data_IF_604789524769
#
_entry.id   IF_604789524769
#
_cell.length_a   1.000
_cell.length_b   1.000
_cell.length_c   1.000
_cell.angle_alpha   90.00
_cell.angle_beta   90.00
_cell.angle_gamma   90.00
#
_symmetry.space_group_name_H-M   'P 1'
#
loop_
_entity.id
_entity.type
_entity.pdbx_description
1 polymer ?
#
# COMPACT_ATOMS: atom_id res chain seq x y z
N UNK A 1 -18.99 71.77 13.87
CA UNK A 1 -17.93 70.87 13.53
C UNK A 1 -18.58 69.33 13.24
N UNK A 2 -19.00 69.47 12.03
CA UNK A 2 -19.71 67.63 11.73
C UNK A 2 -19.05 67.19 10.33
N UNK A 3 -17.91 66.49 10.44
CA UNK A 3 -17.19 66.30 9.25
C UNK A 3 -16.11 64.75 9.23
N UNK A 4 -16.07 64.37 10.12
CA UNK A 4 -15.45 63.27 10.36
C UNK A 4 -15.40 61.85 10.63
N UNK A 5 -16.52 61.84 11.16
CA UNK A 5 -17.03 60.56 11.69
C UNK A 5 -17.39 59.38 10.88
N UNK A 6 -17.95 60.04 9.66
CA UNK A 6 -18.46 58.18 8.90
C UNK A 6 -17.59 58.06 7.74
N UNK A 7 -16.33 58.24 7.43
CA UNK A 7 -15.12 57.71 6.80
C UNK A 7 -14.40 56.49 7.43
N UNK A 8 -14.67 56.36 8.96
CA UNK A 8 -13.65 54.75 9.14
C UNK A 8 -13.97 53.65 9.33
N UNK A 9 -15.47 53.83 9.60
CA UNK A 9 -16.70 52.27 9.76
C UNK A 9 -16.50 52.22 8.23
N UNK A 10 -16.58 52.50 7.24
CA UNK A 10 -16.83 51.55 6.14
C UNK A 10 -15.13 50.72 5.59
N UNK A 11 -14.13 51.59 6.19
CA UNK A 11 -12.78 51.38 5.98
C UNK A 11 -12.71 49.49 6.68
N UNK A 12 -12.96 49.30 7.65
CA UNK A 12 -12.96 48.56 8.64
C UNK A 12 -13.92 47.06 8.58
N UNK A 13 -15.24 47.33 7.71
CA UNK A 13 -15.63 46.25 7.10
C UNK A 13 -14.92 45.63 5.88
N UNK A 14 -14.36 46.35 4.69
CA UNK A 14 -13.65 46.14 3.89
C UNK A 14 -12.53 45.00 4.57
N UNK A 15 -11.81 45.27 5.44
CA UNK A 15 -11.02 44.55 6.22
C UNK A 15 -11.39 43.08 6.10
N UNK A 16 -12.22 43.20 6.93
CA UNK A 16 -12.75 41.64 7.65
C UNK A 16 -13.48 40.41 6.20
N UNK A 17 -14.07 41.22 5.37
CA UNK A 17 -13.93 40.60 4.18
C UNK A 17 -12.96 40.15 3.71
N UNK A 18 -12.03 40.65 3.43
CA UNK A 18 -10.73 40.37 2.53
C UNK A 18 -10.05 39.12 3.17
N UNK A 19 -9.99 39.02 4.82
CA UNK A 19 -9.24 38.47 5.41
C UNK A 19 -9.95 36.96 5.39
N UNK A 20 -11.52 37.05 5.73
CA UNK A 20 -12.43 35.64 5.77
C UNK A 20 -12.22 34.69 3.97
N UNK A 21 -12.11 35.84 2.92
CA UNK A 21 -11.63 35.45 1.36
C UNK A 21 -10.11 34.77 1.47
N UNK A 22 -9.42 35.35 1.86
CA UNK A 22 -7.75 35.25 1.91
C UNK A 22 -7.70 33.31 2.98
N UNK A 23 -8.45 33.45 4.01
CA UNK A 23 -8.23 32.39 4.53
C UNK A 23 -8.48 30.98 3.97
N UNK A 24 -9.99 31.42 3.26
CA UNK A 24 -11.00 29.76 2.39
C UNK A 24 -9.58 30.30 1.20
N UNK A 25 -9.35 30.85 0.41
CA UNK A 25 -8.08 30.45 -0.27
C UNK A 25 -7.36 29.07 -0.13
N UNK A 26 -6.96 29.59 1.37
CA UNK A 26 -5.39 28.54 1.43
C UNK A 26 -5.69 27.35 1.69
N UNK A 27 -7.07 27.33 2.17
CA UNK A 27 -7.42 25.76 2.43
C UNK A 27 -8.16 24.72 1.34
N UNK A 28 -7.47 25.02 0.04
CA UNK A 28 -7.57 24.36 -1.79
C UNK A 28 -6.32 24.11 -1.78
N UNK A 29 -5.76 24.10 -1.52
CA UNK A 29 -4.21 23.93 -1.95
C UNK A 29 -3.49 23.07 -1.27
N UNK A 30 -4.00 22.46 -0.19
CA UNK A 30 -3.77 20.53 0.18
C UNK A 30 -3.90 19.90 -0.73
N UNK A 31 -3.40 19.76 -2.17
CA UNK A 31 -3.30 18.59 -2.47
C UNK A 31 -2.05 18.11 -1.97
N UNK A 32 -2.41 17.11 -1.28
CA UNK A 32 -1.05 16.05 -0.57
C UNK A 32 -0.81 15.09 -1.89
N UNK A 33 1.03 15.71 -2.67
CA UNK A 33 1.52 14.74 -3.89
C UNK A 33 1.76 13.28 -3.00
N UNK A 34 0.69 12.24 -2.68
CA UNK A 34 1.07 11.31 -2.48
C UNK A 34 2.48 10.66 -3.01
N UNK A 35 3.87 10.10 -2.66
CA UNK A 35 4.49 9.84 -3.11
C UNK A 35 4.07 8.43 -4.05
N UNK A 36 4.28 8.22 -5.15
CA UNK A 36 4.05 7.11 -5.79
C UNK A 36 5.14 6.01 -5.19
N UNK A 37 4.51 5.02 -4.87
CA UNK A 37 5.89 4.06 -4.17
C UNK A 37 6.15 3.41 -5.44
N UNK A 38 7.52 3.16 -5.55
CA UNK A 38 8.29 2.70 -6.41
C UNK A 38 7.70 0.75 -6.20
N UNK A 39 7.79 0.40 -7.98
CA UNK A 39 7.88 -0.88 -7.60
C UNK A 39 8.98 -1.65 -7.77
N UNK A 40 8.90 -2.64 -6.09
CA UNK A 40 10.44 -3.43 -5.89
C UNK A 40 10.73 -4.34 -7.19
N UNK A 41 11.73 -3.83 -7.63
CA UNK A 41 12.06 -4.93 -8.79
C UNK A 41 12.87 -6.30 -7.45
N UNK A 42 12.66 -7.55 -7.70
CA UNK A 42 13.13 -8.64 -6.92
C UNK A 42 13.37 -9.55 -8.03
N UNK A 43 15.26 -10.41 -7.95
CA UNK A 43 15.72 -11.25 -9.05
C UNK A 43 15.47 -12.32 -8.36
N UNK A 44 14.44 -13.39 -8.67
CA UNK A 44 14.37 -14.80 -8.44
C UNK A 44 14.64 -15.72 -8.99
N UNK A 45 15.58 -16.49 -8.03
CA UNK A 45 16.37 -17.98 -9.00
C UNK A 45 16.01 -18.53 -9.77
N UNK A 46 14.61 -18.78 -9.46
CA UNK A 46 13.70 -19.80 -10.45
C UNK A 46 12.81 -18.93 -11.55
N UNK A 47 13.50 -19.03 -12.83
CA UNK A 47 13.14 -18.85 -13.93
C UNK A 47 11.71 -19.24 -14.44
N UNK A 48 10.48 -19.42 -14.38
CA UNK A 48 9.64 -20.00 -14.93
C UNK A 48 8.73 -19.22 -16.05
N UNK A 49 8.12 -19.82 -16.62
CA UNK A 49 7.76 -19.41 -18.35
C UNK A 49 6.70 -18.54 -17.87
N UNK A 50 5.82 -19.01 -16.74
CA UNK A 50 4.51 -18.15 -16.26
C UNK A 50 4.99 -17.61 -15.02
N UNK A 51 4.65 -16.03 -15.09
CA UNK A 51 4.36 -15.42 -13.96
C UNK A 51 3.12 -14.48 -13.64
N UNK A 52 2.88 -14.31 -12.16
CA UNK A 52 1.69 -13.95 -11.68
C UNK A 52 1.40 -12.21 -12.91
N UNK A 53 -0.04 -12.05 -13.17
CA UNK A 53 -0.16 -11.33 -14.33
C UNK A 53 -0.12 -11.43 -15.66
N UNK A 54 0.62 -12.54 -16.05
CA UNK A 54 0.53 -13.09 -17.51
C UNK A 54 -1.15 -13.39 -17.71
N UNK A 55 -1.36 -13.90 -19.12
CA UNK A 55 -2.47 -14.29 -19.60
C UNK A 55 -2.39 -15.24 -20.09
N UNK A 56 -3.48 -16.46 -20.14
CA UNK A 56 -3.46 -17.83 -20.99
C UNK A 56 -5.12 -18.14 -20.85
N UNK A 57 -5.39 -17.91 -22.20
CA UNK A 57 -6.86 -18.11 -23.07
C UNK A 57 -7.50 -16.96 -22.25
N UNK A 58 -7.21 -15.96 -22.12
CA UNK A 58 -8.03 -14.90 -21.39
C UNK A 58 -7.89 -14.71 -19.93
N UNK A 59 -7.75 -15.73 -19.44
CA UNK A 59 -7.51 -16.23 -17.75
C UNK A 59 -6.18 -15.71 -17.63
N UNK A 60 -6.14 -14.08 -16.19
CA UNK A 60 -4.93 -14.21 -15.99
C UNK A 60 -4.27 -15.04 -14.35
N UNK A 61 -3.27 -15.26 -14.70
CA UNK A 61 -2.41 -16.15 -13.78
C UNK A 61 -2.56 -15.28 -12.89
N UNK A 62 -2.71 -16.15 -11.76
CA UNK A 62 -2.85 -15.45 -10.02
C UNK A 62 -1.31 -15.76 -9.37
N UNK A 63 -0.41 -17.52 -9.91
CA UNK A 63 0.24 -17.25 -9.24
C UNK A 63 1.24 -18.89 -9.78
N UNK A 64 2.23 -19.05 -9.34
CA UNK A 64 3.34 -19.71 -9.60
C UNK A 64 3.92 -20.97 -8.81
N UNK A 65 4.56 -21.90 -9.40
CA UNK A 65 5.23 -22.33 -8.68
C UNK A 65 5.59 -22.10 -7.56
N UNK A 66 5.96 -22.18 -6.36
CA UNK A 66 6.24 -21.50 -5.16
C UNK A 66 5.43 -20.78 -4.51
N UNK A 67 4.18 -20.38 -4.89
CA UNK A 67 3.23 -19.49 -3.67
C UNK A 67 2.42 -20.60 -3.74
N UNK A 68 1.24 -20.11 -1.91
CA UNK A 68 0.00 -21.02 -1.51
C UNK A 68 -1.37 -20.41 -2.13
N UNK A 69 -2.23 -20.82 -2.59
CA UNK A 69 -3.25 -20.65 -2.92
C UNK A 69 -4.25 -20.31 -1.98
N UNK A 70 -4.98 -19.54 -1.02
CA UNK A 70 -5.68 -19.27 -0.08
C UNK A 70 -7.26 -18.66 -0.37
N UNK A 71 -7.99 -19.27 -0.38
CA UNK A 71 -9.61 -18.81 -0.65
C UNK A 71 -10.11 -18.02 0.83
N UNK A 72 -10.12 -16.49 0.25
CA UNK A 72 -10.34 -15.25 1.22
C UNK A 72 -12.29 -15.47 1.65
N UNK A 73 -12.74 -15.43 0.09
CA UNK A 73 -14.22 -14.67 0.25
C UNK A 73 -14.39 -13.68 0.80
N UNK A 74 -13.85 -12.99 0.05
CA UNK A 74 -13.87 -11.41 1.06
C UNK A 74 -13.53 -10.83 1.84
N UNK A 75 -12.87 -11.75 2.91
CA UNK A 75 -11.83 -11.94 4.16
C UNK A 75 -10.73 -10.71 3.66
N UNK A 76 -10.24 -10.10 4.96
CA UNK A 76 -9.49 -8.99 5.09
C UNK A 76 -7.77 -9.89 5.19
N UNK A 77 -6.74 -9.54 4.53
CA UNK A 77 -5.22 -9.45 4.84
C UNK A 77 -4.79 -8.06 5.90
N UNK A 78 -4.04 -9.02 6.80
CA UNK A 78 -3.32 -8.00 8.00
C UNK A 78 -2.05 -7.90 7.68
N UNK A 79 -1.31 -6.94 7.85
CA UNK A 79 -0.03 -6.99 8.06
C UNK A 79 0.81 -8.34 10.07
N UNK A 80 1.78 -8.96 8.77
CA UNK A 80 2.11 -9.95 10.68
C UNK A 80 2.99 -8.81 11.17
N UNK A 81 3.43 -7.76 10.98
CA UNK A 81 4.21 -7.05 11.24
C UNK A 81 4.29 -5.90 11.18
N UNK A 82 4.56 -4.87 12.11
CA UNK A 82 5.26 -3.13 11.25
C UNK A 82 5.96 -3.44 9.96
N UNK A 83 5.69 -2.95 9.11
CA UNK A 83 6.18 -3.31 7.76
C UNK A 83 6.05 -1.93 6.57
N UNK A 84 6.39 -2.31 5.60
CA UNK A 84 6.09 -1.77 4.10
C UNK A 84 5.59 -2.70 3.53
N UNK A 85 4.34 -2.21 2.86
CA UNK A 85 3.89 -2.47 1.69
C UNK A 85 4.47 -1.72 0.43
N UNK A 86 4.48 -2.76 -0.79
CA UNK A 86 4.93 -1.49 -1.95
C UNK A 86 4.80 -2.54 -3.00
N UNK A 87 4.49 -2.11 -4.00
CA UNK A 87 4.00 -2.49 -5.31
C UNK A 87 4.62 -3.33 -5.95
N UNK A 88 4.53 -4.68 -6.89
CA UNK A 88 5.43 -5.24 -7.62
C UNK A 88 4.51 -5.95 -8.61
N UNK A 89 4.97 -6.63 -9.53
CA UNK A 89 4.08 -7.32 -10.63
C UNK A 89 2.78 -7.05 -10.71
N UNK A 90 2.11 -7.05 -11.93
CA UNK A 90 0.63 -6.47 -11.83
C UNK A 90 0.25 -7.63 -10.95
N UNK A 91 -0.82 -6.85 -10.04
CA UNK A 91 -1.67 -7.26 -9.14
C UNK A 91 -1.43 -8.05 -8.14
N UNK A 92 0.13 -7.94 -7.32
CA UNK A 92 0.66 -8.21 -6.59
C UNK A 92 1.33 -7.24 -6.13
N UNK A 93 1.70 -7.24 -4.84
CA UNK A 93 2.31 -6.45 -3.24
C UNK A 93 3.57 -7.24 -2.73
N UNK A 94 4.75 -6.47 -2.29
CA UNK A 94 5.66 -7.15 -1.71
C UNK A 94 5.22 -6.45 -0.35
N UNK A 95 5.17 -7.43 0.70
CA UNK A 95 5.08 -6.37 2.21
C UNK A 95 6.53 -7.00 2.82
N UNK A 96 7.18 -6.30 3.60
CA UNK A 96 8.69 -6.09 4.16
C UNK A 96 8.68 -5.61 5.36
N UNK A 97 9.44 -6.19 6.19
CA UNK A 97 9.42 -5.91 7.92
C UNK A 97 11.19 -5.83 8.11
N UNK A 98 11.50 -5.10 9.20
CA UNK A 98 12.66 -4.71 9.95
C UNK A 98 12.74 -6.15 10.65
N UNK A 99 11.81 -6.67 11.55
CA UNK A 99 11.93 -7.46 12.00
C UNK A 99 12.47 -9.23 11.41
N UNK A 100 12.26 -9.20 10.39
CA UNK A 100 12.77 -10.23 9.51
C UNK A 100 13.35 -9.92 7.95
N UNK A 101 14.53 -8.99 8.40
CA UNK A 101 14.55 -8.39 7.37
C UNK A 101 15.53 -8.97 5.85
N UNK A 102 15.63 -10.58 5.88
CA UNK A 102 16.28 -11.19 5.26
C UNK A 102 14.99 -12.27 4.52
N UNK A 103 13.49 -11.65 4.96
CA UNK A 103 12.34 -12.31 3.88
C UNK A 103 11.85 -11.07 3.19
N UNK A 104 10.74 -11.35 2.22
CA UNK A 104 9.64 -10.75 1.52
C UNK A 104 8.58 -11.70 1.68
N UNK A 105 7.21 -10.85 1.78
CA UNK A 105 6.25 -11.84 1.51
C UNK A 105 5.44 -11.28 0.48
N UNK A 106 5.18 -11.97 -0.94
CA UNK A 106 4.42 -11.33 -2.43
C UNK A 106 3.00 -11.46 -2.15
N UNK A 107 2.00 -10.90 -2.01
CA UNK A 107 0.69 -10.91 -1.74
C UNK A 107 -0.11 -10.49 -2.88
N UNK A 108 -0.59 -11.65 -3.91
CA UNK A 108 -0.88 -10.76 -5.69
C UNK A 108 -2.68 -11.73 -4.87
N UNK A 109 -3.57 -10.87 -5.81
CA UNK A 109 -5.20 -10.94 -5.63
C UNK A 109 -5.70 -10.48 -4.92
N UNK A 110 -5.16 -9.06 -4.05
CA UNK A 110 -5.44 -8.70 -2.98
C UNK A 110 -6.68 -7.28 -3.90
N UNK A 111 -8.07 -6.79 -3.65
CA UNK A 111 -8.37 -5.33 -4.14
C UNK A 111 -7.96 -4.48 -3.53
N UNK A 112 -7.39 -3.11 -4.19
CA UNK A 112 -7.30 -2.11 -3.43
C UNK A 112 -6.38 -2.11 -2.21
N UNK A 113 -5.05 -2.41 -2.58
CA UNK A 113 -4.19 -2.97 -1.49
C UNK A 113 -3.29 -1.37 -1.03
N UNK A 114 -3.62 -1.52 0.37
CA UNK A 114 -2.75 -0.39 1.16
C UNK A 114 -1.69 -0.49 1.11
N UNK A 115 -0.67 0.81 0.40
CA UNK A 115 0.42 0.85 -0.09
C UNK A 115 1.20 1.66 1.10
N UNK A 116 2.63 1.44 1.14
CA UNK A 116 3.78 2.33 2.23
C UNK A 116 3.29 1.76 3.60
N UNK A 117 3.83 2.45 4.73
CA UNK A 117 3.97 2.27 5.90
C UNK A 117 2.41 1.25 6.23
N UNK A 118 3.17 0.01 7.43
CA UNK A 118 1.89 -0.15 7.92
C UNK A 118 1.65 -0.43 9.07
N UNK A 119 1.05 -0.62 9.96
CA UNK A 119 1.20 -1.59 11.36
C UNK A 119 0.52 -2.88 11.22
N UNK A 120 1.30 -3.65 12.31
CA UNK A 120 0.93 -4.86 12.64
C UNK A 120 -0.28 -4.88 12.94
N UNK A 121 -1.56 -5.59 12.39
CA UNK A 121 -3.10 -6.34 12.30
C UNK A 121 -3.35 -5.43 11.44
N UNK A 122 -3.24 -4.27 11.09
CA UNK A 122 -3.45 -3.38 9.79
C UNK A 122 -3.94 -4.15 8.72
N UNK A 123 -4.89 -3.59 7.95
CA UNK A 123 -5.63 -4.14 6.81
C UNK A 123 -4.56 -3.75 5.84
N UNK A 124 -3.59 -4.87 5.32
CA UNK A 124 -3.35 -4.38 3.74
C UNK A 124 -4.05 -4.99 2.52
N UNK A 125 -5.11 -5.47 2.44
CA UNK A 125 -6.00 -5.95 1.64
C UNK A 125 -7.39 -6.58 1.62
N UNK A 126 -8.34 -6.64 0.84
CA UNK A 126 -8.93 -8.06 0.81
C UNK A 126 -9.27 -8.80 -0.76
N UNK A 127 -9.69 -9.75 -0.90
CA UNK A 127 -10.02 -10.23 -2.08
C UNK A 127 -10.72 -11.84 -2.00
N UNK A 128 -11.08 -12.63 -3.26
CA UNK A 128 -11.45 -13.73 -3.10
C UNK A 128 -10.55 -14.19 -2.87
N UNK A 129 -9.18 -14.58 -3.31
CA UNK A 129 -7.91 -15.45 -3.29
C UNK A 129 -6.87 -14.67 -2.47
N UNK A 130 -6.22 -15.59 -2.43
CA UNK A 130 -4.90 -14.46 -1.67
C UNK A 130 -3.66 -15.76 -2.28
N UNK A 131 -2.76 -15.34 -3.24
CA UNK A 131 -1.41 -16.33 -3.57
C UNK A 131 -0.32 -15.00 -2.35
N UNK A 132 -0.16 -16.13 -1.86
CA UNK A 132 1.02 -15.95 -0.59
C UNK A 132 2.35 -16.53 -1.06
N UNK A 133 3.44 -15.60 -1.27
CA UNK A 133 5.03 -16.46 -1.11
C UNK A 133 5.65 -15.72 -0.59
N UNK A 134 6.51 -16.75 0.55
CA UNK A 134 7.69 -16.26 1.08
C UNK A 134 8.98 -16.30 0.30
N UNK A 135 9.59 -15.41 0.47
CA UNK A 135 11.15 -15.25 -0.51
C UNK A 135 11.89 -14.77 0.63
N UNK A 136 13.27 -15.70 0.56
CA UNK A 136 14.66 -15.32 1.54
C UNK A 136 15.47 -15.00 0.70
N UNK A 137 15.82 -13.86 1.29
CA UNK A 137 17.88 -13.55 1.10
C UNK A 137 18.31 -14.60 0.87
N UNK A 138 19.16 -14.27 -0.69
CA UNK A 138 20.38 -15.83 0.00
C UNK A 138 21.68 -14.62 -0.15
N UNK A 139 22.90 -15.45 0.24
CA UNK A 139 23.77 -14.61 0.51
C UNK A 139 24.63 -13.95 -0.91
N UNK A 140 24.43 -14.46 -2.31
CA UNK A 140 24.54 -13.75 -3.14
C UNK A 140 23.82 -12.50 -3.67
N UNK A 141 22.52 -11.98 -2.56
CA UNK A 141 21.81 -11.15 -3.27
C UNK A 141 20.64 -11.53 -3.20
N UNK A 142 20.19 -12.56 -3.83
CA UNK A 142 18.93 -12.87 -5.10
C UNK A 142 18.16 -13.33 -4.12
N UNK A 143 16.53 -13.65 -4.44
CA UNK A 143 15.71 -14.14 -3.81
C UNK A 143 15.26 -15.25 -3.79
N UNK A 144 15.20 -16.15 -3.43
CA UNK A 144 14.69 -17.81 -3.15
C UNK A 144 12.73 -17.73 -2.67
N UNK A 145 12.03 -18.47 -3.41
CA UNK A 145 11.15 -19.10 -3.16
C UNK A 145 11.46 -20.27 -1.61
N UNK A 146 10.78 -19.67 -0.83
CA UNK A 146 10.78 -20.80 0.59
C UNK A 146 9.48 -21.29 1.12
N UNK A 147 9.39 -22.06 2.00
CA UNK A 147 7.82 -22.19 2.07
C UNK A 147 7.57 -21.34 3.27
N UNK A 148 6.37 -20.63 3.51
CA UNK A 148 6.04 -20.04 4.42
C UNK A 148 5.84 -20.64 6.25
N UNK A 149 6.49 -19.83 6.77
CA UNK A 149 5.93 -20.36 8.54
C UNK A 149 4.20 -20.07 8.67
N UNK A 150 3.93 -21.11 9.17
CA UNK A 150 2.24 -20.80 9.42
C UNK A 150 1.64 -20.13 10.06
N UNK A 151 2.73 -19.71 11.16
CA UNK A 151 2.48 -18.64 12.55
C UNK A 151 2.02 -17.20 11.16
N UNK A 152 3.19 -16.73 10.81
CA UNK A 152 3.35 -15.49 9.67
C UNK A 152 1.89 -15.65 9.00
N UNK A 153 1.41 -16.91 8.24
CA UNK A 153 0.27 -16.69 7.32
C UNK A 153 -1.22 -16.73 8.19
N UNK A 154 -0.98 -17.59 9.12
CA UNK A 154 -2.10 -17.43 10.68
C UNK A 154 -2.41 -15.84 11.12
N UNK A 155 -1.56 -14.68 11.26
CA UNK A 155 -1.19 -13.45 11.45
C UNK A 155 -1.06 -12.31 10.47
N UNK A 156 -1.23 -13.07 9.36
CA UNK A 156 -1.50 -12.56 7.28
C UNK A 156 -3.51 -12.97 7.40
N UNK A 157 -3.78 -13.74 8.05
CA UNK A 157 -5.56 -14.46 7.85
C UNK A 157 -5.87 -13.67 8.67
N UNK A 158 -5.72 -13.63 10.57
CA UNK A 158 -6.22 -13.25 11.36
C UNK A 158 -5.90 -11.94 12.04
N UNK A 159 -6.75 -11.04 12.14
CA UNK A 159 -6.38 -9.94 12.74
C UNK A 159 -5.92 -10.34 14.45
N UNK A 160 -4.63 -10.06 14.85
CA UNK A 160 -3.93 -10.59 16.12
C UNK A 160 -4.69 -10.03 17.12
#
# INVERSE_FOLDING_TARGET
>A
MRGISLAISKFIGKLKQVGLALALLLSVTGCTNRPTEEVRAIQIYQDWELAPGDAIAGHRVLGGLGDISIELKGDSVYAPFDGRVQPNVKGCVIFSTPQIPAYLFRLCGLKRPTLGQVSQGEVIGSGEYLQFAALRRQPDGRWALVEPAVDILERTLKKP
#
